data_IF_582064965509
#
_entry.id   IF_582064965509
#
_cell.length_a   1.000
_cell.length_b   1.000
_cell.length_c   1.000
_cell.angle_alpha   90.00
_cell.angle_beta   90.00
_cell.angle_gamma   90.00
#
_symmetry.space_group_name_H-M   'P 1'
#
loop_
_entity.id
_entity.type
_entity.pdbx_description
1 polymer ?
#
# COMPACT_ATOMS: atom_id res chain seq x y z
N UNK A 1 -16.22 61.78 -58.78
CA UNK A 1 -14.92 62.20 -58.01
C UNK A 1 -14.88 60.59 -57.29
N UNK A 2 -13.37 60.22 -57.43
CA UNK A 2 -13.33 58.87 -56.96
C UNK A 2 -12.74 58.64 -55.69
N UNK A 3 -13.20 57.51 -55.03
CA UNK A 3 -12.66 57.13 -53.72
C UNK A 3 -12.34 55.52 -53.74
N UNK A 4 -11.12 54.97 -54.40
CA UNK A 4 -10.54 53.99 -54.44
C UNK A 4 -10.51 53.26 -52.75
N UNK A 5 -10.70 52.37 -52.46
CA UNK A 5 -10.12 51.57 -51.48
C UNK A 5 -9.73 50.14 -51.50
N UNK A 6 -8.14 50.27 -51.11
CA UNK A 6 -7.44 49.62 -51.60
C UNK A 6 -7.39 47.90 -50.26
N UNK A 7 -7.65 46.73 -51.23
CA UNK A 7 -7.68 45.59 -50.21
C UNK A 7 -5.98 45.07 -50.27
N UNK A 8 -5.96 44.78 -49.04
CA UNK A 8 -4.90 44.37 -48.35
C UNK A 8 -4.46 42.49 -48.79
N UNK A 9 -3.60 42.48 -49.16
CA UNK A 9 -3.02 40.92 -49.65
C UNK A 9 -2.73 40.62 -48.31
N UNK A 10 -3.36 39.36 -48.03
CA UNK A 10 -2.44 38.48 -47.10
C UNK A 10 -1.89 37.51 -47.75
N UNK A 11 -0.24 37.53 -47.14
CA UNK A 11 0.53 36.60 -47.90
C UNK A 11 0.30 35.19 -47.10
N UNK A 12 -0.16 33.85 -47.61
CA UNK A 12 -0.04 32.79 -47.15
C UNK A 12 1.50 32.59 -46.46
N UNK A 13 1.44 31.57 -45.35
CA UNK A 13 2.81 31.55 -45.20
C UNK A 13 3.58 29.82 -45.80
N UNK A 14 4.21 30.13 -45.67
CA UNK A 14 5.28 29.23 -46.71
C UNK A 14 5.06 27.89 -45.59
N UNK A 15 5.23 26.40 -46.40
CA UNK A 15 5.01 25.20 -45.88
C UNK A 15 6.45 25.22 -44.87
N UNK A 16 7.64 25.91 -45.06
CA UNK A 16 8.40 26.04 -44.52
C UNK A 16 7.94 26.10 -42.91
N UNK A 17 7.37 27.12 -42.79
CA UNK A 17 6.78 27.96 -41.68
C UNK A 17 5.86 27.30 -40.86
N UNK A 18 4.68 26.55 -41.53
CA UNK A 18 4.09 25.53 -41.01
C UNK A 18 4.74 24.19 -40.43
N UNK A 19 5.54 23.53 -41.30
CA UNK A 19 6.35 22.33 -40.29
C UNK A 19 7.34 22.87 -39.37
N UNK A 20 8.10 23.51 -39.11
CA UNK A 20 8.75 24.58 -38.08
C UNK A 20 7.63 24.62 -36.66
N UNK A 21 6.66 25.07 -37.14
CA UNK A 21 5.04 25.63 -35.82
C UNK A 21 5.27 23.80 -35.17
N UNK A 22 4.70 22.96 -36.13
CA UNK A 22 4.67 21.40 -36.10
C UNK A 22 5.45 21.23 -34.90
N UNK A 23 7.09 20.60 -35.37
CA UNK A 23 8.44 20.61 -34.88
C UNK A 23 8.20 20.97 -32.84
N UNK A 24 7.80 22.54 -33.42
CA UNK A 24 7.98 23.27 -31.98
C UNK A 24 6.66 22.78 -30.94
N UNK A 25 5.56 22.46 -31.95
CA UNK A 25 4.45 22.27 -30.63
C UNK A 25 4.61 20.93 -30.87
N UNK A 26 5.27 19.51 -31.49
CA UNK A 26 5.58 18.85 -31.10
C UNK A 26 6.52 18.31 -30.03
N UNK A 27 7.29 19.14 -29.96
CA UNK A 27 8.57 19.59 -28.72
C UNK A 27 7.54 19.55 -27.60
N UNK A 28 7.17 20.70 -26.98
CA UNK A 28 6.53 21.55 -26.22
C UNK A 28 5.32 20.21 -25.63
N UNK A 29 4.82 19.67 -26.76
CA UNK A 29 3.84 18.85 -26.09
C UNK A 29 4.38 17.69 -25.69
N UNK A 30 5.89 17.61 -26.24
CA UNK A 30 6.71 16.33 -25.74
C UNK A 30 7.11 16.35 -24.01
N UNK A 31 7.43 17.88 -24.18
CA UNK A 31 8.19 18.77 -22.61
C UNK A 31 6.70 18.49 -21.82
N UNK A 32 5.81 18.50 -22.35
CA UNK A 32 4.91 18.59 -21.47
C UNK A 32 4.35 17.50 -20.69
N UNK A 33 3.99 15.92 -21.62
CA UNK A 33 4.30 15.04 -21.59
C UNK A 33 5.31 14.89 -20.11
N UNK A 34 6.31 14.52 -20.59
CA UNK A 34 7.61 14.41 -19.45
C UNK A 34 7.40 15.25 -18.03
N UNK A 35 6.45 15.78 -17.75
CA UNK A 35 6.95 16.83 -16.51
C UNK A 35 5.25 16.48 -15.73
N UNK A 36 5.02 15.31 -15.98
CA UNK A 36 3.51 15.43 -14.61
C UNK A 36 4.38 14.96 -13.11
N UNK A 37 4.68 16.40 -12.42
CA UNK A 37 5.04 15.78 -11.50
C UNK A 37 4.03 15.58 -10.65
N UNK A 38 4.12 14.37 -10.01
CA UNK A 38 3.24 13.32 -9.12
C UNK A 38 3.26 14.11 -8.15
N UNK A 39 2.35 15.11 -7.63
CA UNK A 39 2.60 15.41 -6.34
C UNK A 39 1.83 14.47 -5.60
N UNK A 40 2.98 13.89 -4.89
CA UNK A 40 2.79 13.08 -3.62
C UNK A 40 1.78 13.46 -2.89
N UNK A 41 0.75 12.66 -2.38
CA UNK A 41 -0.60 12.89 -1.51
C UNK A 41 0.07 13.43 0.19
N UNK A 42 -0.11 14.22 0.62
CA UNK A 42 0.29 14.85 1.84
C UNK A 42 0.60 13.68 2.84
N UNK A 43 -0.87 12.82 3.07
CA UNK A 43 -1.30 11.64 3.59
C UNK A 43 -0.44 10.47 3.45
N UNK A 44 -0.18 10.36 2.65
CA UNK A 44 1.15 9.50 2.09
C UNK A 44 1.90 9.85 2.38
N UNK A 45 2.96 10.73 2.50
CA UNK A 45 4.10 11.52 2.74
C UNK A 45 3.79 11.30 3.88
N UNK A 46 3.30 11.73 5.03
CA UNK A 46 3.01 11.42 6.15
C UNK A 46 3.02 10.11 6.55
N UNK A 47 2.29 9.21 6.52
CA UNK A 47 2.55 7.80 6.81
C UNK A 47 3.80 6.94 6.37
N UNK A 48 4.44 7.53 5.25
CA UNK A 48 5.84 6.80 5.17
C UNK A 48 6.57 7.26 5.80
N UNK A 49 6.83 8.41 6.80
CA UNK A 49 7.44 9.09 7.55
C UNK A 49 7.39 8.51 9.08
N UNK A 50 6.17 8.56 9.09
CA UNK A 50 5.68 7.99 10.39
C UNK A 50 6.43 6.67 11.22
N UNK A 51 5.62 5.51 9.40
CA UNK A 51 5.73 4.70 9.75
C UNK A 51 7.39 4.13 9.30
N UNK A 52 7.93 4.80 8.65
CA UNK A 52 9.59 4.63 8.45
C UNK A 52 9.35 3.45 7.43
N UNK A 53 8.22 2.99 6.50
CA UNK A 53 7.71 2.06 5.70
C UNK A 53 8.45 3.05 4.05
N UNK A 54 9.42 1.91 3.31
CA UNK A 54 9.69 2.52 2.17
C UNK A 54 9.00 1.41 1.36
N UNK A 55 8.00 2.07 0.35
CA UNK A 55 7.46 1.66 -0.62
C UNK A 55 6.53 2.79 -1.61
N UNK A 56 6.46 2.17 -2.61
CA UNK A 56 5.80 3.35 -3.65
C UNK A 56 4.62 3.90 -2.92
N UNK A 57 3.97 5.18 -3.70
CA UNK A 57 3.12 5.76 -3.30
C UNK A 57 1.70 5.25 -3.61
N UNK A 58 1.61 3.93 -4.92
CA UNK A 58 0.54 3.61 -4.87
C UNK A 58 0.40 2.29 -4.21
N UNK A 59 1.43 1.81 -3.19
CA UNK A 59 1.22 0.59 -2.49
C UNK A 59 0.29 1.39 -0.77
N UNK A 60 1.00 2.60 -0.85
CA UNK A 60 0.36 3.59 0.39
C UNK A 60 -0.88 3.60 0.09
N UNK A 61 -0.78 4.30 -0.94
CA UNK A 61 -2.93 4.69 -1.58
C UNK A 61 -3.73 3.33 -1.50
N UNK A 62 -3.25 2.23 -1.91
CA UNK A 62 -3.83 1.13 -1.62
C UNK A 62 -4.26 0.79 0.12
N UNK A 63 -3.15 0.67 0.56
CA UNK A 63 -3.25 -0.11 1.86
C UNK A 63 -4.18 1.28 3.12
N UNK A 64 -3.99 3.01 2.38
CA UNK A 64 -4.91 3.93 3.19
C UNK A 64 -6.38 3.04 2.60
N UNK A 65 -6.94 2.91 1.60
CA UNK A 65 -8.32 2.63 0.96
C UNK A 65 -8.71 1.47 1.93
N UNK A 66 -7.54 0.61 2.32
CA UNK A 66 -7.84 -1.06 2.36
C UNK A 66 -8.16 -0.97 4.55
N UNK A 67 -7.19 -0.08 4.64
CA UNK A 67 -7.06 0.56 6.46
C UNK A 67 -8.41 1.12 6.67
N UNK A 68 -8.58 2.44 5.87
CA UNK A 68 -9.85 2.86 6.03
C UNK A 68 -11.14 2.65 6.02
N UNK A 69 -11.09 1.61 4.91
CA UNK A 69 -12.85 0.56 5.13
C UNK A 69 -12.84 -0.22 6.17
N UNK A 70 -11.54 -1.31 6.58
CA UNK A 70 -11.67 -2.36 7.61
C UNK A 70 -12.13 -0.95 9.18
N UNK A 71 -11.38 -0.10 8.97
CA UNK A 71 -11.30 0.53 10.50
C UNK A 71 -12.96 1.17 10.58
N UNK A 72 -13.34 1.88 9.55
CA UNK A 72 -15.00 1.85 9.52
C UNK A 72 -16.10 1.23 9.49
N UNK A 73 -15.94 -0.26 9.41
CA UNK A 73 -16.17 -1.35 9.54
C UNK A 73 -16.53 -1.65 10.79
N UNK A 74 -14.86 -1.42 11.43
CA UNK A 74 -15.26 -1.57 12.92
C UNK A 74 -15.97 -0.99 13.65
N UNK A 75 -15.93 0.36 13.49
CA UNK A 75 -16.23 1.39 13.88
C UNK A 75 -17.65 1.54 13.91
N UNK A 76 -18.77 0.51 13.39
CA UNK A 76 -19.96 0.85 12.52
C UNK A 76 -20.33 2.07 11.48
N UNK A 77 -19.40 2.77 10.92
CA UNK A 77 -19.41 3.53 10.43
C UNK A 77 -19.58 3.15 8.72
N UNK A 78 -20.57 3.60 8.15
CA UNK A 78 -21.04 3.80 6.86
C UNK A 78 -20.23 4.43 5.86
N UNK A 79 -19.56 4.43 5.50
CA UNK A 79 -18.44 5.47 3.90
C UNK A 79 -18.89 5.43 2.56
N UNK A 80 -19.93 6.38 2.52
CA UNK A 80 -20.88 6.31 1.29
C UNK A 80 -19.68 6.32 0.23
N UNK A 81 -18.46 6.88 0.30
CA UNK A 81 -17.40 7.65 -0.42
C UNK A 81 -15.91 7.32 -0.39
N UNK A 82 -15.44 7.08 -1.04
CA UNK A 82 -13.78 6.06 -0.16
C UNK A 82 -12.81 7.40 -0.69
N UNK A 83 -13.00 8.41 -1.16
CA UNK A 83 -12.37 9.36 -1.22
C UNK A 83 -12.65 10.93 0.38
N UNK A 84 -11.98 10.16 1.27
CA UNK A 84 -12.01 11.01 2.53
C UNK A 84 -11.95 12.37 2.27
N UNK A 85 -12.02 13.21 2.91
CA UNK A 85 -11.65 14.70 3.11
C UNK A 85 -11.10 14.21 4.30
N UNK A 86 -9.69 15.30 4.55
CA UNK A 86 -8.94 15.17 5.81
C UNK A 86 -9.57 15.78 6.96
N UNK A 87 -10.74 16.15 6.89
CA UNK A 87 -11.76 16.75 7.80
C UNK A 87 -12.37 15.23 8.47
N UNK A 88 -12.81 14.41 7.21
CA UNK A 88 -13.47 13.17 7.57
C UNK A 88 -12.34 11.76 8.71
N UNK A 89 -10.91 12.02 7.92
CA UNK A 89 -9.70 11.30 8.38
C UNK A 89 -9.40 11.77 9.73
N UNK A 90 -9.71 13.29 10.08
CA UNK A 90 -9.10 13.45 11.36
C UNK A 90 -10.44 13.07 12.54
N UNK A 91 -11.54 13.20 12.07
CA UNK A 91 -12.67 12.39 12.54
C UNK A 91 -12.46 11.33 12.89
N UNK A 92 -12.57 10.38 11.73
CA UNK A 92 -12.24 8.95 12.06
C UNK A 92 -11.10 8.32 13.02
N UNK A 93 -9.93 9.30 13.03
CA UNK A 93 -8.75 9.03 14.26
C UNK A 93 -9.08 9.00 15.36
N UNK A 94 -9.90 10.31 15.31
CA UNK A 94 -9.98 10.42 17.12
C UNK A 94 -11.44 9.55 17.54
N UNK A 95 -12.24 8.99 17.04
CA UNK A 95 -13.04 7.80 17.29
C UNK A 95 -12.33 6.69 17.37
N UNK A 96 -11.33 6.33 16.52
CA UNK A 96 -10.38 4.91 16.91
C UNK A 96 -9.41 5.23 17.87
N UNK A 97 -8.73 6.39 17.50
CA UNK A 97 -7.96 6.50 19.32
C UNK A 97 -8.61 6.85 20.39
N UNK A 98 -10.07 6.89 20.75
CA UNK A 98 -11.18 6.92 21.88
C UNK A 98 -10.93 5.45 22.14
N UNK A 99 -11.29 4.53 21.11
CA UNK A 99 -11.89 3.31 21.16
C UNK A 99 -10.95 1.86 21.38
N UNK A 100 -9.58 2.40 20.74
CA UNK A 100 -8.36 1.64 20.34
C UNK A 100 -7.16 1.50 21.36
N UNK A 101 -7.19 3.32 21.44
CA UNK A 101 -5.85 3.88 21.71
C UNK A 101 -4.53 3.70 20.81
N UNK A 102 -3.61 3.39 21.34
CA UNK A 102 -2.25 3.06 20.85
C UNK A 102 -2.08 1.41 20.43
N UNK A 103 -1.88 0.66 19.20
CA UNK A 103 -1.71 -0.50 18.97
C UNK A 103 -0.05 -0.60 18.36
N UNK A 104 -0.12 -2.11 17.77
CA UNK A 104 1.52 -2.66 17.45
C UNK A 104 0.99 -2.80 16.36
N UNK A 105 1.49 -3.28 14.88
CA UNK A 105 2.10 -3.72 14.23
C UNK A 105 3.38 -5.04 14.24
N UNK A 106 2.98 -5.91 14.26
CA UNK A 106 4.37 -6.86 14.59
C UNK A 106 4.09 -8.01 12.92
N UNK A 107 5.66 -8.95 13.31
CA UNK A 107 5.39 -10.09 12.45
C UNK A 107 6.19 -10.82 13.25
N UNK A 108 5.71 -12.31 13.31
CA UNK A 108 5.97 -13.83 13.58
C UNK A 108 6.80 -14.22 12.39
N UNK A 109 8.23 -14.60 13.34
CA UNK A 109 9.32 -15.77 12.52
C UNK A 109 8.98 -17.25 13.25
N UNK A 110 9.53 -18.02 12.67
CA UNK A 110 10.00 -19.18 12.36
C UNK A 110 11.46 -18.84 13.76
N UNK A 111 11.45 -19.74 14.91
CA UNK A 111 13.02 -19.42 15.48
C UNK A 111 13.98 -20.95 15.18
N UNK A 112 13.20 -21.97 14.66
CA UNK A 112 13.55 -22.79 13.73
C UNK A 112 13.15 -22.81 12.54
N UNK A 113 13.62 -23.80 11.62
CA UNK A 113 13.44 -24.42 10.10
C UNK A 113 12.59 -25.23 10.80
N UNK A 114 11.48 -25.47 9.76
CA UNK A 114 10.34 -26.77 10.03
C UNK A 114 9.48 -26.57 9.45
N UNK A 115 8.20 -27.62 9.67
CA UNK A 115 6.97 -27.15 8.89
C UNK A 115 6.15 -26.35 9.94
N UNK A 116 5.39 -25.84 9.73
CA UNK A 116 4.75 -24.44 9.93
C UNK A 116 3.17 -24.87 8.99
N UNK A 117 1.70 -24.52 10.32
CA UNK A 117 0.67 -24.33 9.18
C UNK A 117 0.73 -23.10 8.69
N UNK A 118 -0.14 -23.64 7.74
CA UNK A 118 -0.39 -22.47 6.75
C UNK A 118 -1.50 -22.21 6.72
N UNK A 119 -2.47 -20.92 6.95
CA UNK A 119 -3.79 -20.69 7.02
C UNK A 119 -3.79 -19.74 5.46
N UNK A 120 -3.22 -19.50 4.76
CA UNK A 120 -3.23 -18.64 3.74
C UNK A 120 -3.08 -19.93 2.44
N UNK A 121 -2.76 -21.04 2.68
CA UNK A 121 -2.74 -21.81 1.14
C UNK A 121 -3.51 -23.04 1.35
N UNK A 122 -4.42 -22.91 0.82
CA UNK A 122 -5.53 -23.53 -0.34
C UNK A 122 -5.42 -25.21 -0.65
N UNK A 123 -3.67 -25.47 -0.81
CA UNK A 123 -3.47 -27.07 -1.62
C UNK A 123 -2.88 -27.65 -0.02
N UNK A 124 -1.93 -27.02 0.94
CA UNK A 124 -1.50 -27.57 1.83
C UNK A 124 -1.78 -27.05 3.38
N UNK A 125 -1.62 -27.83 4.50
CA UNK A 125 -2.26 -27.74 5.87
C UNK A 125 -0.97 -26.71 6.36
N UNK A 126 0.13 -27.69 5.91
CA UNK A 126 1.61 -26.81 6.58
C UNK A 126 2.48 -26.75 5.32
N UNK A 127 3.26 -25.95 5.45
CA UNK A 127 4.64 -25.76 4.53
C UNK A 127 5.89 -25.27 5.50
N UNK A 128 7.37 -25.89 4.77
CA UNK A 128 8.25 -25.69 5.12
C UNK A 128 9.05 -24.57 5.00
N UNK A 129 9.30 -24.07 6.21
CA UNK A 129 9.80 -22.33 6.26
C UNK A 129 11.62 -22.66 7.19
N UNK A 130 12.00 -21.42 6.64
CA UNK A 130 13.62 -21.76 7.37
C UNK A 130 13.50 -20.60 8.29
N UNK A 131 14.57 -20.86 9.20
CA UNK A 131 14.28 -20.07 10.59
C UNK A 131 14.64 -18.07 10.38
N UNK A 132 14.04 -17.71 10.60
CA UNK A 132 13.77 -16.17 10.51
C UNK A 132 12.70 -15.65 8.87
N UNK A 133 12.25 -16.53 8.09
CA UNK A 133 11.67 -16.38 7.46
C UNK A 133 10.08 -16.00 8.05
N UNK A 134 9.19 -14.64 7.13
CA UNK A 134 8.18 -14.12 7.85
C UNK A 134 6.88 -15.72 7.70
N UNK A 135 6.89 -15.73 9.04
CA UNK A 135 5.23 -16.35 9.43
C UNK A 135 3.96 -15.49 9.03
N UNK A 136 4.13 -14.32 9.66
CA UNK A 136 2.61 -13.55 10.18
C UNK A 136 2.85 -12.41 10.09
N UNK A 137 1.76 -11.60 9.19
CA UNK A 137 2.15 -9.84 9.96
C UNK A 137 0.77 -9.98 10.62
N UNK A 138 0.97 -8.72 11.39
CA UNK A 138 -0.50 -8.60 12.24
C UNK A 138 -0.34 -7.40 12.78
N UNK A 139 -1.43 -7.16 13.63
CA UNK A 139 -1.75 -5.93 14.10
C UNK A 139 -2.38 -6.38 15.56
N UNK A 140 -1.95 -5.61 16.74
CA UNK A 140 -2.63 -5.62 17.92
C UNK A 140 -2.69 -4.54 18.97
N UNK A 141 -3.85 -4.46 19.49
CA UNK A 141 -3.78 -2.95 20.42
C UNK A 141 -3.76 -3.62 21.86
N UNK A 142 -3.30 -5.49 22.35
CA UNK A 142 -3.34 -5.73 23.49
C UNK A 142 -2.02 -6.13 23.56
N UNK A 143 -1.06 -5.44 23.50
CA UNK A 143 0.42 -6.34 23.11
C UNK A 143 1.06 -7.39 22.81
N UNK A 144 1.93 -8.20 22.54
CA UNK A 144 1.77 -9.70 22.41
C UNK A 144 1.20 -10.63 23.48
N UNK A 145 1.38 -10.33 24.60
CA UNK A 145 1.15 -10.46 25.75
C UNK A 145 -0.51 -11.04 26.11
N UNK A 146 -1.21 -10.00 25.62
CA UNK A 146 -2.74 -9.89 25.46
C UNK A 146 -3.37 -10.41 24.01
N UNK A 147 -2.22 -10.40 23.02
CA UNK A 147 -2.63 -11.03 22.01
C UNK A 147 -2.69 -12.73 22.43
N UNK A 148 -1.38 -13.76 22.59
CA UNK A 148 -0.71 -14.70 22.39
C UNK A 148 -0.30 -15.81 23.91
N UNK A 149 -0.66 -14.51 24.97
CA UNK A 149 -0.24 -15.35 26.35
C UNK A 149 1.02 -15.45 25.81
N UNK A 150 1.00 -17.53 26.51
CA UNK A 150 2.27 -18.28 26.46
C UNK A 150 2.02 -19.00 25.22
N UNK A 151 1.09 -19.09 24.69
CA UNK A 151 1.09 -20.05 23.23
C UNK A 151 2.09 -19.80 22.18
N UNK A 152 2.53 -18.55 22.18
CA UNK A 152 3.32 -18.38 20.98
C UNK A 152 5.18 -19.00 21.44
N UNK A 153 5.91 -19.44 22.29
CA UNK A 153 6.66 -19.71 22.26
C UNK A 153 6.10 -21.49 22.34
N UNK A 154 5.37 -21.91 22.19
CA UNK A 154 5.08 -23.30 22.15
C UNK A 154 5.37 -23.91 20.33
N UNK A 155 4.83 -22.42 19.50
CA UNK A 155 4.89 -22.50 18.40
C UNK A 155 6.41 -22.81 17.48
N UNK A 156 7.72 -22.38 18.51
CA UNK A 156 8.83 -21.72 17.78
C UNK A 156 8.33 -20.35 17.39
N UNK A 157 7.93 -19.97 17.47
CA UNK A 157 7.68 -18.49 17.05
C UNK A 157 7.98 -17.00 17.60
N UNK A 158 9.01 -15.78 16.87
CA UNK A 158 9.29 -15.05 17.65
C UNK A 158 8.10 -13.79 17.23
N UNK A 159 7.80 -13.16 18.39
CA UNK A 159 7.30 -12.09 18.44
C UNK A 159 7.86 -10.43 17.94
N UNK A 160 8.29 -10.21 16.99
CA UNK A 160 8.73 -8.69 16.69
C UNK A 160 7.98 -7.64 16.37
N UNK A 161 7.72 -6.98 17.48
CA UNK A 161 6.97 -5.60 16.98
C UNK A 161 8.25 -4.63 16.38
N UNK A 162 7.55 -4.25 15.32
CA UNK A 162 8.21 -3.70 14.29
C UNK A 162 7.56 -2.39 14.11
N UNK A 163 6.22 -1.56 14.10
CA UNK A 163 5.82 -0.15 14.52
C UNK A 163 5.25 -0.26 15.50
N UNK A 164 4.67 1.03 16.69
CA UNK A 164 3.81 1.34 17.20
C UNK A 164 3.30 2.62 16.99
N UNK A 165 1.50 2.84 16.95
CA UNK A 165 1.02 4.15 16.93
C UNK A 165 -0.15 4.07 16.96
N UNK A 166 -0.87 4.85 16.41
CA UNK A 166 -2.17 4.75 15.91
C UNK A 166 -2.92 3.48 15.44
N UNK A 167 -4.08 3.21 15.92
CA UNK A 167 -4.78 2.36 15.02
C UNK A 167 -4.79 2.10 13.63
N UNK A 168 -5.56 3.58 13.16
CA UNK A 168 -4.94 3.77 11.91
C UNK A 168 -3.71 3.40 11.22
N UNK A 169 -2.68 4.01 11.90
CA UNK A 169 -0.79 3.98 11.45
C UNK A 169 -0.77 2.64 11.53
N UNK A 170 -0.92 1.67 12.47
CA UNK A 170 -1.12 0.30 12.12
C UNK A 170 -1.84 -0.49 11.18
N UNK A 171 -2.79 -0.20 10.82
CA UNK A 171 -4.00 -0.56 10.12
C UNK A 171 -2.48 -0.61 8.81
N UNK A 172 -2.61 0.71 8.46
CA UNK A 172 -1.63 1.15 7.18
C UNK A 172 -0.29 0.38 7.08
N UNK A 173 -0.01 0.11 8.10
CA UNK A 173 1.52 -0.13 8.02
C UNK A 173 1.21 -1.97 8.39
N UNK A 174 0.40 -2.47 8.41
CA UNK A 174 0.36 -3.69 8.13
C UNK A 174 -0.07 -4.28 6.89
N UNK A 175 -1.09 -3.34 6.33
CA UNK A 175 -1.29 -3.39 4.94
C UNK A 175 -0.26 -3.09 3.71
N UNK A 176 0.49 -2.14 3.92
CA UNK A 176 1.80 -2.14 3.59
C UNK A 176 2.70 -3.10 3.62
N UNK A 177 2.75 -3.65 4.64
CA UNK A 177 3.68 -4.90 4.55
C UNK A 177 3.37 -6.27 3.82
N UNK A 178 1.96 -6.30 4.44
CA UNK A 178 1.30 -7.34 3.57
C UNK A 178 1.50 -7.38 2.04
N UNK A 179 1.13 -6.33 1.69
CA UNK A 179 1.30 -5.26 0.09
C UNK A 179 2.74 -5.97 -0.57
N UNK A 180 3.59 -5.35 0.62
CA UNK A 180 5.12 -5.74 0.04
C UNK A 180 5.94 -7.12 -0.22
N UNK A 181 5.13 -7.84 1.16
CA UNK A 181 5.28 -9.22 0.85
C UNK A 181 4.93 -9.99 -0.27
N UNK A 182 3.66 -9.79 -0.85
CA UNK A 182 3.07 -10.23 -2.30
C UNK A 182 4.10 -10.37 -2.98
N UNK A 183 4.70 -9.01 -3.48
CA UNK A 183 5.94 -9.03 -4.38
C UNK A 183 7.46 -9.53 -3.80
N UNK A 184 7.70 -10.07 -2.98
CA UNK A 184 8.94 -9.80 -2.02
C UNK A 184 9.59 -11.14 -2.70
N UNK A 185 11.22 -11.12 -2.48
CA UNK A 185 11.80 -12.42 -2.32
C UNK A 185 11.97 -13.59 -2.18
N UNK A 186 11.56 -13.13 -0.81
CA UNK A 186 11.09 -14.30 0.51
C UNK A 186 9.89 -14.98 0.30
N UNK A 187 8.68 -14.16 -0.40
CA UNK A 187 7.78 -15.25 -0.51
C UNK A 187 8.20 -15.89 -1.97
N UNK A 188 8.96 -15.53 -3.11
CA UNK A 188 8.85 -16.35 -3.62
C UNK A 188 10.30 -17.71 -3.32
N UNK A 189 10.93 -17.35 -2.43
CA UNK A 189 11.59 -18.76 -1.87
C UNK A 189 10.71 -19.28 -1.23
N UNK A 190 9.73 -19.00 -0.59
CA UNK A 190 8.89 -20.44 0.14
C UNK A 190 7.98 -20.49 -0.98
N UNK A 191 7.45 -20.09 -1.87
CA UNK A 191 6.94 -20.66 -2.94
C UNK A 191 7.52 -22.10 -3.95
N UNK A 192 9.09 -21.54 -3.65
CA UNK A 192 10.08 -22.82 -4.43
C UNK A 192 10.19 -23.66 -3.89
N UNK A 193 10.13 -23.62 -2.36
CA UNK A 193 10.79 -24.57 -1.35
C UNK A 193 9.33 -25.47 -1.09
N UNK A 194 8.62 -24.81 -1.50
CA UNK A 194 6.95 -25.65 -1.09
C UNK A 194 6.43 -26.06 -2.18
N UNK A 195 6.81 -25.96 -3.85
CA UNK A 195 6.27 -26.40 -4.82
C UNK A 195 4.62 -25.77 -5.12
N UNK A 196 4.44 -24.46 -4.23
CA UNK A 196 3.50 -24.06 -4.41
C UNK A 196 3.74 -22.58 -5.66
N UNK A 197 2.08 -22.28 -6.51
CA UNK A 197 2.09 -21.51 -7.21
C UNK A 197 1.78 -19.92 -6.56
N UNK A 198 1.91 -18.90 -7.60
CA UNK A 198 1.69 -17.58 -6.93
C UNK A 198 0.43 -17.17 -6.28
N UNK A 199 -0.36 -17.71 -7.07
CA UNK A 199 -1.90 -17.68 -7.01
C UNK A 199 -2.44 -18.41 -5.05
N UNK A 200 -1.36 -19.15 -4.45
CA UNK A 200 -1.81 -20.22 -3.07
C UNK A 200 -0.59 -19.37 -2.53
N UNK A 201 -0.36 -18.45 -2.62
CA UNK A 201 0.36 -17.46 -1.41
C UNK A 201 0.23 -16.41 -1.57
N UNK A 202 -0.50 -15.59 -1.40
CA UNK A 202 -0.76 -14.41 -1.62
C UNK A 202 -0.70 -13.39 -0.17
N UNK A 203 -0.34 -14.37 0.94
CA UNK A 203 -0.49 -13.84 2.44
C UNK A 203 0.46 -14.45 2.92
N UNK A 204 1.54 -14.07 3.99
CA UNK A 204 2.38 -14.97 4.82
C UNK A 204 1.48 -16.46 5.39
N UNK A 205 1.89 -17.70 5.48
CA UNK A 205 1.80 -18.41 5.94
C UNK A 205 0.89 -18.71 7.19
N UNK A 206 0.96 -17.72 8.28
CA UNK A 206 -0.08 -17.74 9.18
C UNK A 206 -1.10 -16.68 9.16
N UNK A 207 -1.38 -16.19 7.96
CA UNK A 207 -2.44 -15.01 7.67
C UNK A 207 -3.44 -16.00 7.73
N UNK A 208 -4.75 -15.62 7.98
CA UNK A 208 -5.88 -16.18 7.33
C UNK A 208 -6.89 -15.14 6.58
N UNK A 209 -7.05 -16.11 5.33
CA UNK A 209 -7.93 -15.37 4.35
C UNK A 209 -9.42 -15.61 4.84
N UNK A 210 -10.09 -14.51 5.58
CA UNK A 210 -11.30 -14.92 5.92
C UNK A 210 -11.73 -14.15 4.70
N UNK A 211 -12.96 -15.65 4.13
CA UNK A 211 -13.94 -15.76 3.12
C UNK A 211 -15.27 -15.23 3.98
#
# INVERSE_FOLDING_TARGET
>A
MSNTTAIGGRHAPSLLSILLLFLIAGLLLYWQITTTKTTTDPLVQQLSQTTGIEAPDAIFQEAIQLATKNLAEELGIQLENYDLTMEEYEALLAMAMERFGFCEQYRLYPMASGLYPCYSCVALPSIQLNRGQTYKIGQTCFEEKGRYGASLSKHDLFYLKEFEGTIFEVLVAEKVKLLLFRYSNERKTIIKANNLSDAELQLPPGNKILR
#
